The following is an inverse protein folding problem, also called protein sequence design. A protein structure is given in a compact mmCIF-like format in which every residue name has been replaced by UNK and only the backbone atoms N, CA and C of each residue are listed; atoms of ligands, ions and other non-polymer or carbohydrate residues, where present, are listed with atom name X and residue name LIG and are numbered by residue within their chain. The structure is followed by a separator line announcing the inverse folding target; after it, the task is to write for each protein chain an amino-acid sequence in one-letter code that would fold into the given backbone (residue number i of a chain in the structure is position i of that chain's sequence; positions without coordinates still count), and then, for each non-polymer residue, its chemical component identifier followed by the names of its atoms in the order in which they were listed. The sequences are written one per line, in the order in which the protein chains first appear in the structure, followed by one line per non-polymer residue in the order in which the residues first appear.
data_IF_462708534787
#
_entry.id   IF_462708534787
#
_cell.length_a   1.000
_cell.length_b   1.000
_cell.length_c   1.000
_cell.angle_alpha   90.00
_cell.angle_beta   90.00
_cell.angle_gamma   90.00
#
_symmetry.space_group_name_H-M   'P 1'
#
loop_
_entity.id
_entity.type
_entity.pdbx_description
1 polymer ?
#
# COMPACT_ATOMS: atom_id res chain seq x y z
N UNK A 1 -62.50 -53.01 10.98
CA UNK A 1 -62.75 -51.62 10.09
C UNK A 1 -61.97 -50.57 10.32
N UNK A 2 -60.97 -50.46 10.00
CA UNK A 2 -60.32 -48.98 10.79
C UNK A 2 -60.39 -47.50 10.04
N UNK A 3 -60.36 -47.00 11.28
CA UNK A 3 -60.12 -45.72 11.08
C UNK A 3 -59.19 -44.62 10.69
N UNK A 4 -59.26 -44.24 9.97
CA UNK A 4 -58.17 -43.25 9.29
C UNK A 4 -59.12 -41.66 8.62
N UNK A 5 -58.60 -40.30 9.32
CA UNK A 5 -59.44 -39.20 9.03
C UNK A 5 -58.32 -38.61 7.67
N UNK A 6 -59.32 -37.77 6.76
CA UNK A 6 -59.04 -36.93 6.15
C UNK A 6 -57.76 -35.86 6.02
N UNK A 7 -56.89 -35.87 5.14
CA UNK A 7 -55.48 -35.38 4.61
C UNK A 7 -56.10 -33.86 4.77
N UNK A 8 -55.34 -32.87 5.71
CA UNK A 8 -55.34 -31.54 5.34
C UNK A 8 -54.73 -31.07 4.68
N UNK A 9 -54.86 -30.04 3.73
CA UNK A 9 -54.61 -29.48 2.59
C UNK A 9 -53.32 -28.14 3.38
N UNK A 10 -51.88 -28.18 2.80
CA UNK A 10 -51.43 -26.86 3.51
C UNK A 10 -51.78 -25.69 3.21
N UNK A 11 -51.74 -24.92 3.92
CA UNK A 11 -52.26 -23.30 4.12
C UNK A 11 -51.29 -22.55 3.07
N UNK A 12 -51.65 -21.32 2.82
CA UNK A 12 -51.07 -20.37 1.78
C UNK A 12 -49.73 -19.87 2.76
N UNK A 13 -48.36 -19.67 2.72
CA UNK A 13 -46.95 -19.10 3.43
C UNK A 13 -48.08 -17.98 2.87
N UNK A 14 -48.15 -17.47 4.48
CA UNK A 14 -48.06 -15.60 4.76
C UNK A 14 -46.72 -15.39 4.54
N UNK A 15 -46.28 -14.08 3.58
CA UNK A 15 -45.29 -13.26 3.09
C UNK A 15 -45.11 -12.76 4.93
N UNK A 16 -43.81 -13.33 5.12
CA UNK A 16 -43.50 -12.76 6.58
C UNK A 16 -43.10 -11.51 6.05
N UNK A 17 -43.51 -10.13 6.38
CA UNK A 17 -42.66 -9.13 6.11
C UNK A 17 -41.54 -9.28 7.48
N UNK A 18 -40.58 -9.26 6.88
CA UNK A 18 -39.19 -8.81 8.39
C UNK A 18 -39.09 -7.77 7.74
N UNK A 19 -39.54 -6.58 8.34
CA UNK A 19 -39.24 -5.62 8.73
C UNK A 19 -37.71 -5.77 9.42
N UNK A 20 -36.94 -5.69 9.31
CA UNK A 20 -35.47 -5.43 10.04
C UNK A 20 -34.95 -4.06 9.79
N UNK A 21 -35.68 -3.08 10.56
CA UNK A 21 -35.32 -2.21 10.46
C UNK A 21 -34.27 -1.68 12.21
N UNK A 22 -33.16 -2.58 12.17
CA UNK A 22 -32.36 -2.38 12.99
C UNK A 22 -31.22 -0.84 12.85
N UNK A 23 -31.22 -0.22 13.76
CA UNK A 23 -30.43 1.44 13.08
C UNK A 23 -29.21 1.00 13.36
N UNK A 24 -28.14 0.97 12.04
CA UNK A 24 -27.52 2.04 11.59
C UNK A 24 -25.91 2.02 12.19
N UNK A 25 -25.26 0.68 11.85
CA UNK A 25 -23.86 0.79 11.87
C UNK A 25 -23.53 0.66 10.01
N UNK A 26 -23.29 1.24 10.02
CA UNK A 26 -22.74 1.84 8.27
C UNK A 26 -22.36 0.24 7.44
N UNK A 27 -23.40 -0.64 7.15
CA UNK A 27 -22.72 -1.80 6.61
C UNK A 27 -22.06 -1.35 5.45
N UNK A 28 -21.02 -1.44 5.31
CA UNK A 28 -20.26 -1.47 4.18
C UNK A 28 -20.26 -1.89 2.83
N UNK A 29 -20.65 -0.85 1.77
CA UNK A 29 -22.16 -0.99 0.72
C UNK A 29 -20.65 -1.78 -0.26
N UNK A 30 -20.88 -3.38 -0.47
CA UNK A 30 -20.07 -4.06 -1.25
C UNK A 30 -20.08 -3.28 -2.88
N UNK A 31 -18.89 -3.29 -3.10
CA UNK A 31 -19.10 -3.12 -4.99
C UNK A 31 -18.70 -3.99 -5.27
N UNK A 32 -19.55 -4.82 -6.20
CA UNK A 32 -19.09 -6.61 -6.74
C UNK A 32 -18.20 -6.66 -8.09
N UNK A 33 -17.53 -5.41 -8.60
CA UNK A 33 -16.38 -5.37 -9.34
C UNK A 33 -15.94 -3.93 -9.19
N UNK A 34 -14.37 -4.54 -9.84
CA UNK A 34 -13.32 -3.66 -10.34
C UNK A 34 -14.19 -2.05 -11.03
N UNK A 35 -14.36 -1.37 -10.53
CA UNK A 35 -14.99 -0.42 -11.71
C UNK A 35 -13.83 1.19 -12.19
N UNK A 36 -14.66 1.83 -13.04
CA UNK A 36 -13.92 3.30 -12.66
C UNK A 36 -13.31 3.95 -12.14
N UNK A 37 -14.57 3.68 -10.83
CA UNK A 37 -14.37 4.68 -9.68
C UNK A 37 -13.10 4.30 -9.00
N UNK A 38 -12.66 2.74 -8.93
CA UNK A 38 -11.64 2.52 -8.02
C UNK A 38 -10.11 2.97 -8.87
N UNK A 39 -10.09 3.09 -10.09
CA UNK A 39 -9.30 3.66 -10.85
C UNK A 39 -8.76 5.24 -10.76
N UNK A 40 -10.35 5.96 -10.69
CA UNK A 40 -10.18 7.35 -10.44
C UNK A 40 -9.54 7.50 -8.81
N UNK A 41 -10.43 6.62 -8.10
CA UNK A 41 -9.64 6.74 -6.66
C UNK A 41 -8.34 6.47 -6.72
N UNK A 42 -7.62 5.10 -6.81
CA UNK A 42 -5.98 4.92 -7.18
C UNK A 42 -5.46 6.16 -7.73
N UNK A 43 -6.05 6.70 -8.90
CA UNK A 43 -4.75 7.82 -9.76
C UNK A 43 -5.06 9.04 -8.96
N UNK A 44 -6.11 9.96 -8.90
CA UNK A 44 -6.21 10.87 -8.41
C UNK A 44 -6.00 11.13 -6.64
N UNK A 45 -6.56 10.35 -6.14
CA UNK A 45 -6.56 10.35 -4.32
C UNK A 45 -5.39 9.55 -3.98
N UNK A 46 -4.63 8.38 -4.76
CA UNK A 46 -3.70 8.20 -3.96
C UNK A 46 -2.25 8.35 -5.03
N UNK A 47 -2.31 8.41 -5.95
CA UNK A 47 -0.97 8.05 -7.05
C UNK A 47 -0.64 10.01 -6.90
N UNK A 48 -1.31 10.56 -7.30
CA UNK A 48 -1.06 11.89 -7.66
C UNK A 48 -0.62 12.53 -6.24
N UNK A 49 -1.55 12.31 -4.81
CA UNK A 49 -0.55 13.18 -3.80
C UNK A 49 0.08 12.75 -3.25
N UNK A 50 0.16 11.84 -3.00
CA UNK A 50 1.88 10.16 -2.97
C UNK A 50 2.69 11.12 -3.87
N UNK A 51 2.51 11.39 -5.10
CA UNK A 51 3.95 11.30 -5.60
C UNK A 51 4.04 13.19 -4.95
N UNK A 52 3.23 14.08 -5.41
CA UNK A 52 3.86 15.43 -5.07
C UNK A 52 4.15 15.61 -3.58
N UNK A 53 3.99 14.84 -2.78
CA UNK A 53 4.03 14.64 -0.81
C UNK A 53 5.34 14.05 -0.95
N UNK A 54 5.57 12.93 -1.49
CA UNK A 54 6.66 12.18 -1.25
C UNK A 54 7.87 12.94 -2.27
N UNK A 55 7.63 13.60 -3.37
CA UNK A 55 8.55 14.50 -3.97
C UNK A 55 9.02 15.72 -3.66
N UNK A 56 7.71 16.39 -2.54
CA UNK A 56 8.27 17.77 -1.59
C UNK A 56 9.53 17.15 -0.36
N UNK A 57 9.16 16.48 0.12
CA UNK A 57 9.92 15.36 1.12
C UNK A 57 11.06 15.12 1.09
N UNK A 58 11.42 14.64 0.03
CA UNK A 58 12.92 14.12 -0.67
C UNK A 58 13.43 15.57 -1.02
N UNK A 59 12.62 16.35 -1.96
CA UNK A 59 13.31 17.91 -2.28
C UNK A 59 13.94 18.61 -0.67
N UNK A 60 13.04 18.52 0.32
CA UNK A 60 13.26 19.33 1.44
C UNK A 60 14.63 18.93 2.39
N UNK A 61 14.75 17.37 2.01
CA UNK A 61 15.60 16.22 3.12
C UNK A 61 16.87 16.75 1.82
N UNK A 62 17.01 16.07 0.55
CA UNK A 62 18.26 17.11 -0.07
C UNK A 62 18.94 18.27 -0.09
N UNK A 63 17.58 19.29 0.20
CA UNK A 63 17.90 20.72 -0.02
C UNK A 63 18.87 21.02 1.46
N UNK A 64 18.73 20.48 2.54
CA UNK A 64 19.23 20.49 3.90
C UNK A 64 20.69 19.87 3.74
N UNK A 65 20.80 18.53 3.28
CA UNK A 65 21.50 17.38 3.39
C UNK A 65 23.04 17.95 1.98
N UNK A 66 22.38 18.66 1.33
CA UNK A 66 23.22 19.02 0.13
C UNK A 66 23.65 20.10 -0.16
N UNK A 67 22.67 20.95 0.79
CA UNK A 67 22.94 22.81 0.53
C UNK A 67 23.67 23.54 2.02
N UNK A 68 23.00 23.33 3.04
CA UNK A 68 23.14 23.51 4.22
C UNK A 68 24.97 22.76 4.46
N UNK A 69 25.34 21.80 4.20
CA UNK A 69 26.94 21.03 4.08
C UNK A 69 27.98 22.08 3.24
N UNK A 70 27.55 23.02 3.05
CA UNK A 70 28.33 23.93 2.45
C UNK A 70 29.94 23.99 2.41
N UNK A 71 30.59 23.35 2.97
CA UNK A 71 31.77 23.34 3.41
C UNK A 71 33.38 22.44 2.62
N UNK A 72 32.60 21.79 1.52
CA UNK A 72 33.03 20.90 0.77
C UNK A 72 33.34 19.41 1.29
N UNK A 73 33.31 18.11 0.35
CA UNK A 73 33.31 17.94 -0.97
C UNK A 73 32.20 17.67 -1.88
N UNK A 74 32.55 17.75 -2.99
CA UNK A 74 32.01 17.58 -4.18
C UNK A 74 31.21 16.05 -4.11
N UNK A 75 30.09 15.67 -4.39
CA UNK A 75 28.93 14.88 -4.28
C UNK A 75 29.27 13.66 -5.74
N UNK A 76 29.52 12.55 -4.30
CA UNK A 76 29.91 10.81 -5.68
C UNK A 76 28.70 10.20 -5.48
N UNK A 77 29.02 9.88 -6.74
CA UNK A 77 27.57 8.31 -6.49
C UNK A 77 27.85 7.48 -5.80
N UNK A 78 29.54 6.74 -5.00
CA UNK A 78 29.65 5.56 -4.48
C UNK A 78 30.50 5.92 -3.62
N UNK A 79 31.09 6.77 -4.14
CA UNK A 79 31.95 7.43 -2.49
C UNK A 79 31.59 7.80 -1.36
N UNK A 80 32.17 6.99 0.02
CA UNK A 80 31.77 8.08 0.84
C UNK A 80 32.25 9.08 1.22
N UNK A 81 32.02 9.83 2.13
CA UNK A 81 30.46 10.01 2.99
C UNK A 81 28.90 10.13 2.70
N UNK A 82 29.28 11.41 1.13
CA UNK A 82 28.25 11.83 0.44
C UNK A 82 27.89 11.00 -0.70
N UNK A 83 27.46 9.81 -0.31
CA UNK A 83 26.99 8.65 -1.86
C UNK A 83 25.50 9.15 -2.18
N UNK A 84 25.44 9.34 -2.95
CA UNK A 84 24.11 9.57 -3.80
C UNK A 84 22.75 7.85 -3.95
N UNK A 85 24.16 7.22 -4.13
CA UNK A 85 23.64 5.70 -4.32
C UNK A 85 23.05 5.34 -3.17
N UNK A 86 23.80 5.20 -2.24
CA UNK A 86 23.39 4.75 -0.51
C UNK A 86 22.27 5.36 -0.72
N UNK A 87 22.14 7.10 -0.62
CA UNK A 87 21.45 7.69 -0.16
C UNK A 87 19.59 7.48 -0.97
N UNK A 88 20.03 6.80 -2.26
CA UNK A 88 18.75 6.76 -2.96
C UNK A 88 18.47 5.17 -2.26
N UNK A 89 19.18 4.55 -1.76
CA UNK A 89 18.21 3.36 -1.12
C UNK A 89 18.06 3.24 -0.44
N UNK A 90 18.74 3.89 0.39
CA UNK A 90 17.85 4.37 1.95
C UNK A 90 16.32 4.96 1.70
N UNK A 91 16.18 5.73 0.96
CA UNK A 91 15.10 6.59 0.48
C UNK A 91 13.84 5.49 -0.31
N UNK A 92 14.54 4.40 -0.80
CA UNK A 92 13.63 3.46 -1.44
C UNK A 92 12.89 2.20 0.07
N UNK A 93 13.59 1.85 0.55
CA UNK A 93 14.18 1.36 1.79
C UNK A 93 12.73 2.00 2.92
N UNK A 94 12.92 2.79 3.42
CA UNK A 94 12.60 3.77 4.19
C UNK A 94 10.68 4.25 3.84
N UNK A 95 10.95 4.59 2.46
CA UNK A 95 9.84 5.31 1.53
C UNK A 95 8.52 4.01 1.71
N UNK A 96 9.33 2.82 1.42
CA UNK A 96 8.53 1.33 1.03
C UNK A 96 7.93 1.18 2.16
N UNK A 97 8.39 1.16 3.21
CA UNK A 97 8.22 0.63 4.73
C UNK A 97 7.21 1.84 5.11
N UNK A 98 7.45 3.30 5.02
CA UNK A 98 6.65 4.21 5.46
C UNK A 98 5.02 4.01 5.34
N UNK A 99 4.95 4.20 3.81
CA UNK A 99 3.78 3.92 2.62
C UNK A 99 3.33 2.80 3.61
N UNK A 100 4.14 1.72 3.50
CA UNK A 100 3.25 0.81 3.86
C UNK A 100 2.40 0.75 4.64
N UNK A 101 2.67 1.54 5.93
CA UNK A 101 1.81 1.67 7.40
C UNK A 101 1.05 3.26 6.99
N UNK A 102 1.52 3.67 6.29
CA UNK A 102 0.36 5.16 5.81
C UNK A 102 -0.98 4.72 4.98
N UNK A 103 -0.75 3.65 4.40
CA UNK A 103 -2.02 3.33 3.43
C UNK A 103 -2.53 2.17 4.13
N UNK A 104 -2.47 1.94 5.32
CA UNK A 104 -3.15 0.66 5.71
C UNK A 104 -3.91 1.91 6.76
N UNK A 105 -3.21 2.75 7.23
CA UNK A 105 -4.56 3.45 8.05
C UNK A 105 -5.21 4.49 7.34
N UNK A 106 -4.68 5.39 6.08
CA UNK A 106 -5.50 6.05 5.12
C UNK A 106 -6.68 4.73 4.61
N UNK A 107 -6.11 3.88 4.04
CA UNK A 107 -7.90 2.95 3.13
C UNK A 107 -8.47 2.43 4.40
N UNK A 108 -8.01 2.02 5.56
CA UNK A 108 -9.15 1.51 6.78
C UNK A 108 -10.18 3.12 7.40
N UNK A 109 -9.11 4.19 7.19
CA UNK A 109 -10.31 5.47 7.66
C UNK A 109 -10.93 5.40 6.29
N UNK A 110 -10.77 5.21 4.99
CA UNK A 110 -11.38 5.77 3.90
C UNK A 110 -12.57 4.64 3.81
N UNK A 111 -12.13 3.42 4.04
CA UNK A 111 -13.22 2.43 4.46
C UNK A 111 -14.64 2.48 5.51
N UNK A 112 -13.69 2.82 6.65
CA UNK A 112 -14.71 3.45 7.91
C UNK A 112 -16.34 4.82 7.74
N UNK A 113 -15.37 5.14 6.33
CA UNK A 113 -16.33 6.58 6.61
C UNK A 113 -16.93 6.76 4.75
N UNK A 114 -17.09 5.58 4.30
CA UNK A 114 -17.42 5.31 3.28
C UNK A 114 -17.16 5.49 1.76
N UNK A 115 -15.90 6.48 2.29
CA UNK A 115 -15.70 7.20 0.97
C UNK A 115 -15.49 6.00 -0.37
N UNK A 116 -14.63 4.69 -0.27
CA UNK A 116 -14.32 4.07 -0.77
C UNK A 116 -15.04 2.23 -0.71
N UNK A 117 -15.34 2.08 -1.67
CA UNK A 117 -15.84 0.17 -1.35
C UNK A 117 -14.35 -0.44 -1.26
N UNK A 118 -14.69 -1.93 -0.72
CA UNK A 118 -13.61 -3.11 -0.64
C UNK A 118 -13.90 -3.60 -2.03
N UNK A 119 -12.97 -3.83 -2.87
CA UNK A 119 -12.78 -4.66 -4.24
C UNK A 119 -13.33 -5.82 -3.69
N UNK A 120 -14.25 -6.56 -4.07
CA UNK A 120 -14.75 -7.90 -3.90
C UNK A 120 -13.87 -8.86 -4.88
N UNK A 121 -12.92 -9.58 -4.47
CA UNK A 121 -12.47 -10.48 -5.10
C UNK A 121 -13.17 -12.09 -5.48
N UNK A 122 -14.03 -11.18 -6.62
CA UNK A 122 -15.24 -12.23 -7.35
C UNK A 122 -14.22 -13.80 -8.18
N UNK A 123 -15.23 -14.68 -7.51
CA UNK A 123 -14.23 -15.87 -7.74
C UNK A 123 -12.89 -16.83 -7.49
N UNK A 124 -13.14 -18.20 -6.99
CA UNK A 124 -12.13 -19.11 -6.71
C UNK A 124 -10.92 -19.26 -7.47
N UNK A 125 -10.57 -18.04 -7.80
CA UNK A 125 -8.67 -18.11 -8.35
C UNK A 125 -8.44 -17.81 -6.91
N UNK A 126 -7.45 -18.71 -6.14
CA UNK A 126 -6.38 -17.82 -4.95
C UNK A 126 -5.34 -17.15 -5.33
N UNK A 127 -5.58 -16.15 -5.15
CA UNK A 127 -4.08 -15.26 -5.44
C UNK A 127 -2.49 -15.56 -5.58
N UNK A 128 -1.76 -15.76 -6.21
CA UNK A 128 -0.54 -16.30 -6.15
C UNK A 128 -0.32 -16.24 -4.51
N UNK A 129 0.74 -17.60 -4.18
CA UNK A 129 0.85 -17.44 -3.08
C UNK A 129 1.73 -16.72 -2.51
N UNK A 130 2.20 -15.84 -3.08
CA UNK A 130 3.37 -14.66 -2.65
C UNK A 130 2.47 -13.59 -2.26
N UNK A 131 1.42 -13.21 -3.03
CA UNK A 131 0.14 -12.17 -2.72
C UNK A 131 -0.30 -12.63 -1.50
N UNK A 132 -1.10 -13.97 -1.40
CA UNK A 132 -1.73 -14.36 -0.62
C UNK A 132 -0.61 -13.76 1.06
N UNK A 133 0.75 -14.75 0.78
CA UNK A 133 1.34 -14.18 2.14
C UNK A 133 1.42 -12.80 2.29
N UNK A 134 1.85 -12.51 1.23
CA UNK A 134 1.79 -10.24 1.24
C UNK A 134 1.16 -9.94 1.94
N UNK A 135 -0.82 -9.96 1.57
CA UNK A 135 -1.90 -9.62 1.91
C UNK A 135 -2.16 -10.40 3.50
N UNK A 136 -1.54 -11.16 3.98
CA UNK A 136 -2.10 -11.77 5.43
C UNK A 136 -3.38 -12.71 4.65
N UNK A 137 -3.51 -12.92 3.72
CA UNK A 137 -4.84 -14.04 2.92
C UNK A 137 -4.13 -15.55 3.39
N UNK A 138 -3.29 -15.79 3.79
CA UNK A 138 -2.85 -17.62 4.53
C UNK A 138 -3.72 -17.91 5.22
N UNK A 139 -4.65 -18.34 5.28
CA UNK A 139 -5.77 -19.04 6.14
C UNK A 139 -4.40 -19.85 7.23
N UNK A 140 -4.61 -19.13 8.70
CA UNK A 140 -4.47 -19.35 9.74
C UNK A 140 -5.73 -19.44 9.96
N UNK A 141 -6.31 -21.16 9.99
CA UNK A 141 -7.67 -21.41 11.12
C UNK A 141 -7.71 -21.32 11.95
N UNK A 142 -6.53 -20.52 12.78
CA UNK A 142 -6.16 -20.76 14.53
C UNK A 142 -5.64 -19.83 14.65
N UNK A 143 -6.22 -18.16 14.95
CA UNK A 143 -6.78 -17.35 15.80
C UNK A 143 -7.92 -17.05 16.21
N UNK A 144 -8.61 -17.45 16.97
CA UNK A 144 -9.49 -17.04 17.87
C UNK A 144 -9.97 -16.27 17.86
N UNK A 145 -10.68 -15.29 17.36
CA UNK A 145 -11.15 -14.14 17.92
C UNK A 145 -10.46 -13.44 18.91
N UNK A 146 -10.07 -12.25 18.95
CA UNK A 146 -9.95 -11.23 19.26
C UNK A 146 -9.39 -10.26 18.96
N UNK A 147 -9.41 -8.83 18.46
CA UNK A 147 -9.13 -7.61 19.13
C UNK A 147 -7.45 -7.84 19.60
N UNK A 148 -6.60 -8.30 18.73
CA UNK A 148 -4.97 -7.95 18.63
C UNK A 148 -5.10 -5.93 18.75
N UNK A 149 -4.95 -5.23 19.82
CA UNK A 149 -5.06 -4.20 20.24
C UNK A 149 -3.58 -3.84 18.91
N UNK A 150 -3.93 -2.17 18.36
CA UNK A 150 -3.17 -2.11 17.21
C UNK A 150 -1.51 -1.33 18.08
N UNK A 151 -1.70 -1.61 19.15
CA UNK A 151 -0.37 -1.99 19.89
C UNK A 151 0.34 -3.14 20.61
N UNK A 152 -0.19 -4.05 19.57
CA UNK A 152 0.60 -5.48 20.16
C UNK A 152 2.31 -5.23 19.61
N UNK A 153 3.08 -5.58 19.72
CA UNK A 153 4.65 -5.49 19.00
C UNK A 153 4.46 -6.67 17.80
N UNK A 154 3.70 -7.93 18.23
CA UNK A 154 3.32 -8.87 17.24
C UNK A 154 2.88 -8.12 15.92
N UNK A 155 2.32 -7.61 15.81
CA UNK A 155 0.96 -7.23 15.18
C UNK A 155 2.28 -6.30 14.02
N UNK A 156 2.49 -5.16 14.93
CA UNK A 156 3.77 -4.17 13.88
C UNK A 156 5.08 -4.96 13.30
N UNK A 157 5.19 -5.91 14.34
CA UNK A 157 6.42 -6.52 13.59
C UNK A 157 6.17 -7.37 12.55
N UNK A 158 4.95 -8.16 12.43
CA UNK A 158 4.45 -9.23 11.24
C UNK A 158 4.11 -8.00 9.66
N UNK A 159 3.98 -7.34 10.08
CA UNK A 159 3.67 -5.91 9.59
C UNK A 159 4.92 -5.58 8.59
N UNK A 160 6.16 -5.20 9.25
CA UNK A 160 7.06 -4.77 9.24
C UNK A 160 7.81 -5.61 8.86
N UNK A 161 8.12 -6.53 8.77
CA UNK A 161 8.40 -7.86 7.96
C UNK A 161 7.85 -7.78 6.46
N UNK A 162 6.64 -7.85 6.24
CA UNK A 162 5.83 -7.64 4.67
C UNK A 162 6.26 -6.33 3.93
N UNK A 163 6.34 -5.43 5.03
CA UNK A 163 6.72 -4.29 4.68
C UNK A 163 8.42 -3.63 3.88
N UNK A 164 8.98 -4.26 4.81
CA UNK A 164 10.67 -4.82 4.56
C UNK A 164 10.98 -5.60 3.37
N UNK A 165 9.60 -6.79 3.06
CA UNK A 165 10.03 -7.42 2.04
C UNK A 165 9.52 -7.13 0.84
N UNK A 166 8.32 -5.88 0.84
CA UNK A 166 7.77 -5.01 -0.21
C UNK A 166 9.26 -4.30 -0.78
N UNK A 167 9.71 -3.88 0.67
CA UNK A 167 10.73 -2.74 0.33
C UNK A 167 11.88 -2.87 -0.71
N UNK A 168 12.24 -4.46 -0.24
CA UNK A 168 13.47 -5.08 -0.82
C UNK A 168 13.18 -5.32 -2.22
N UNK A 169 12.08 -5.82 -2.65
CA UNK A 169 11.73 -6.02 -4.02
C UNK A 169 12.03 -4.37 -5.27
N UNK A 170 11.65 -3.67 -4.05
CA UNK A 170 11.18 -2.39 -5.36
C UNK A 170 12.95 -1.72 -4.82
N UNK A 171 13.67 -2.28 -3.93
CA UNK A 171 15.04 -1.81 -3.55
C UNK A 171 15.50 -2.67 -5.41
N UNK A 172 15.46 -3.54 -5.06
CA UNK A 172 16.22 -4.45 -5.87
C UNK A 172 15.91 -4.13 -8.03
N UNK A 173 14.86 -3.61 -7.75
CA UNK A 173 13.90 -3.21 -9.38
C UNK A 173 14.72 -1.80 -9.38
N UNK A 174 13.71 -0.41 -8.43
CA UNK A 174 14.15 0.54 -8.56
C UNK A 174 15.55 1.29 -8.58
N UNK A 175 16.65 0.71 -7.58
CA UNK A 175 17.93 0.74 -7.00
C UNK A 175 18.63 1.39 -8.34
N UNK A 176 18.76 0.06 -9.22
CA UNK A 176 19.65 0.35 -10.57
C UNK A 176 18.68 1.14 -11.52
N UNK A 177 18.02 1.35 -11.38
CA UNK A 177 16.98 2.14 -12.40
C UNK A 177 17.42 3.30 -12.16
N UNK A 178 17.32 4.01 -11.30
CA UNK A 178 17.46 5.21 -10.45
C UNK A 178 19.48 5.78 -10.61
N UNK A 179 20.32 4.97 -10.99
CA UNK A 179 21.58 5.35 -11.02
C UNK A 179 21.65 5.64 -12.50
N UNK A 180 20.86 4.81 -13.35
CA UNK A 180 21.17 5.26 -15.11
C UNK A 180 21.41 6.96 -14.96
N UNK A 181 20.32 7.65 -14.96
CA UNK A 181 20.19 9.35 -15.47
C UNK A 181 21.73 9.79 -14.45
N UNK A 182 22.20 9.47 -13.16
CA UNK A 182 23.18 9.61 -12.57
C UNK A 182 24.25 9.59 -13.14
N UNK A 183 24.66 8.31 -13.66
CA UNK A 183 25.65 7.84 -14.68
C UNK A 183 25.90 8.28 -15.74
N UNK A 184 24.43 8.96 -16.46
CA UNK A 184 24.61 9.26 -18.10
C UNK A 184 25.21 11.13 -17.62
N UNK A 185 24.86 11.52 -16.61
CA UNK A 185 24.82 13.20 -16.44
C UNK A 185 26.22 13.67 -15.67
N UNK A 186 26.72 12.45 -14.77
CA UNK A 186 27.79 12.96 -13.82
C UNK A 186 29.22 12.35 -14.50
N UNK A 187 30.16 13.56 -13.83
CA UNK A 187 31.35 13.86 -14.41
C UNK A 187 32.21 12.79 -13.75
N UNK A 188 33.28 12.23 -15.06
CA UNK A 188 33.84 10.77 -14.71
C UNK A 188 35.41 11.75 -13.96
N UNK A 189 35.08 11.13 -12.63
CA UNK A 189 36.68 11.50 -12.13
C UNK A 189 36.99 9.75 -11.51
N UNK A 190 38.35 9.58 -12.38
CA UNK A 190 38.81 8.22 -12.03
C UNK A 190 37.97 7.04 -12.05
N UNK A 191 37.50 6.35 -10.88
CA UNK A 191 36.28 5.05 -11.05
C UNK A 191 35.18 5.43 -10.25
N UNK A 192 34.98 6.68 -10.21
CA UNK A 192 33.32 7.56 -9.78
C UNK A 192 32.65 8.22 -10.44
N UNK A 193 31.96 8.50 -10.20
CA UNK A 193 30.93 9.57 -11.09
C UNK A 193 31.04 11.30 -9.85
N UNK A 194 31.17 12.23 -10.31
CA UNK A 194 31.12 13.39 -9.43
C UNK A 194 30.21 14.05 -9.74
N UNK A 195 29.35 15.12 -8.60
CA UNK A 195 28.67 16.62 -9.31
C UNK A 195 28.50 17.49 -8.58
N UNK A 196 29.48 18.36 -9.56
CA UNK A 196 29.47 19.71 -9.16
C UNK A 196 28.43 20.63 -8.77
N UNK A 197 27.51 20.40 -9.70
CA UNK A 197 26.39 21.14 -10.11
C UNK A 197 25.33 20.67 -8.30
N UNK A 198 25.41 21.87 -7.45
CA UNK A 198 24.14 21.99 -6.27
C UNK A 198 22.85 21.46 -6.42
N UNK A 199 22.81 21.38 -7.73
CA UNK A 199 21.22 20.88 -7.92
C UNK A 199 20.77 19.77 -8.88
N UNK A 200 21.87 18.82 -8.83
CA UNK A 200 21.83 17.37 -9.33
C UNK A 200 20.86 16.50 -8.35
N UNK A 201 21.72 16.49 -7.06
CA UNK A 201 20.96 15.62 -6.03
C UNK A 201 20.00 16.26 -5.90
N UNK A 202 19.22 17.38 -5.40
CA UNK A 202 17.78 17.76 -5.71
C UNK A 202 17.08 17.34 -6.22
N UNK A 203 17.14 17.44 -7.72
CA UNK A 203 16.30 17.33 -8.74
C UNK A 203 16.32 15.67 -8.53
N UNK A 204 17.48 14.99 -8.65
CA UNK A 204 17.25 13.49 -8.44
C UNK A 204 16.35 13.04 -7.53
N UNK A 205 16.79 13.16 -6.35
CA UNK A 205 15.93 13.03 -4.94
C UNK A 205 14.24 13.19 -4.85
N UNK A 206 13.99 14.54 -5.48
CA UNK A 206 12.60 15.21 -6.12
C UNK A 206 11.74 14.37 -6.94
N UNK A 207 13.00 13.59 -8.08
CA UNK A 207 12.11 12.67 -9.21
C UNK A 207 11.85 11.31 -8.54
N UNK A 208 12.99 10.89 -7.94
CA UNK A 208 12.90 9.57 -7.27
C UNK A 208 11.98 8.92 -6.02
N UNK A 209 11.73 10.04 -5.41
CA UNK A 209 10.24 10.69 -4.40
C UNK A 209 8.98 10.39 -5.35
N UNK A 210 8.99 11.24 -5.82
CA UNK A 210 7.83 11.59 -6.91
C UNK A 210 7.16 9.84 -7.59
N UNK A 211 8.70 9.54 -8.44
CA UNK A 211 8.17 8.37 -9.09
C UNK A 211 7.84 7.01 -7.85
N UNK A 212 8.43 7.36 -6.82
CA UNK A 212 8.18 6.18 -5.99
C UNK A 212 6.58 6.22 -5.23
N UNK A 213 6.52 7.63 -5.17
CA UNK A 213 5.34 8.07 -4.42
C UNK A 213 3.97 7.61 -5.66
N UNK A 214 3.91 7.85 -6.57
CA UNK A 214 2.87 7.90 -7.93
C UNK A 214 3.17 6.23 -7.81
N UNK A 215 4.30 5.27 -7.64
CA UNK A 215 4.09 3.77 -7.95
C UNK A 215 3.59 3.33 -6.73
N UNK A 216 3.91 3.35 -5.71
CA UNK A 216 4.00 2.59 -4.61
C UNK A 216 2.37 2.83 -3.62
N UNK A 217 1.90 4.00 -4.31
CA UNK A 217 0.55 4.28 -3.37
C UNK A 217 -0.60 3.91 -3.99
N UNK A 218 -0.68 3.92 -5.13
CA UNK A 218 -1.96 3.29 -5.44
C UNK A 218 -1.81 1.64 -5.07
N UNK A 219 -0.18 1.15 -5.80
CA UNK A 219 -0.20 -0.40 -5.70
C UNK A 219 -0.61 -0.78 -3.79
N UNK A 220 -0.21 -0.39 -3.29
CA UNK A 220 -0.56 -0.59 -1.78
C UNK A 220 -1.97 -0.71 -1.39
N UNK A 221 -2.68 0.95 -1.99
CA UNK A 221 -3.67 1.17 -2.03
C UNK A 221 -4.53 -0.01 -2.16
N UNK A 222 -4.55 -0.75 -3.30
CA UNK A 222 -5.22 -1.76 -4.03
C UNK A 222 -4.75 -2.80 -3.20
N UNK A 223 -3.46 -3.49 -2.48
CA UNK A 223 -3.17 -4.48 -1.80
C UNK A 223 -4.57 -4.25 -0.27
N UNK A 224 -4.57 -3.36 -0.03
CA UNK A 224 -5.50 -3.48 1.15
C UNK A 224 -6.56 -3.03 1.55
N UNK A 225 -7.04 -2.72 -0.37
CA UNK A 225 -8.53 -2.66 -0.35
C UNK A 225 -9.13 -4.00 -0.60
N UNK A 226 -8.21 -5.01 -1.45
CA UNK A 226 -8.71 -6.08 -1.57
C UNK A 226 -8.41 -7.55 -0.36
N UNK A 227 -7.83 -6.92 0.10
CA UNK A 227 -7.49 -7.73 1.53
C UNK A 227 -8.77 -7.42 2.54
N UNK A 228 -9.48 -6.05 2.98
CA UNK A 228 -10.43 -5.90 3.34
C UNK A 228 -12.22 -6.03 2.56
N UNK A 229 -11.90 -6.65 1.09
CA UNK A 229 -12.64 -7.16 0.36
C UNK A 229 -12.92 -8.51 0.74
N UNK A 230 -11.39 -9.58 0.70
CA UNK A 230 -11.58 -10.99 1.33
C UNK A 230 -12.18 -11.20 2.71
N UNK A 231 -11.41 -10.00 3.86
CA UNK A 231 -11.71 -10.68 5.22
C UNK A 231 -13.42 -10.30 5.50
N UNK A 232 -14.39 -9.20 4.72
CA UNK A 232 -15.85 -8.98 4.20
C UNK A 232 -16.18 -10.16 3.85
N UNK A 233 -15.46 -10.98 3.41
CA UNK A 233 -16.78 -12.39 2.80
C UNK A 233 -16.18 -13.38 3.37
N UNK A 234 -15.12 -13.26 3.81
CA UNK A 234 -14.93 -14.53 4.75
C UNK A 234 -15.48 -14.58 6.52
N UNK A 235 -16.30 -13.54 6.90
CA UNK A 235 -16.95 -13.53 7.99
C UNK A 235 -18.45 -13.50 7.97
N UNK A 236 -18.58 -14.34 7.20
CA UNK A 236 -20.08 -14.52 6.91
C UNK A 236 -20.42 -16.12 7.24
#
# INVERSE_FOLDING_TARGET
MWFFPKRQAPMPKEDVESTDDAPGRNAIKRSAKFNKRHVVYLLCRDAIPGMVISAAINMAISYVMYVEANTQPAVYLFRLPKTLAGDAAVTILVHCVATWFLKFHLVHYDLQHGLVQPIEVVDDQPFTEDVCWLMFLSTEKEATTEDVRMNSIKWVTRHAIRALAFALLFLLAFWPISLIPLIMVGDREGNDFMYHRMWTPQIFKTTLGGVLGFMTSPVLSMLWLMKYGWEANHKR
#
